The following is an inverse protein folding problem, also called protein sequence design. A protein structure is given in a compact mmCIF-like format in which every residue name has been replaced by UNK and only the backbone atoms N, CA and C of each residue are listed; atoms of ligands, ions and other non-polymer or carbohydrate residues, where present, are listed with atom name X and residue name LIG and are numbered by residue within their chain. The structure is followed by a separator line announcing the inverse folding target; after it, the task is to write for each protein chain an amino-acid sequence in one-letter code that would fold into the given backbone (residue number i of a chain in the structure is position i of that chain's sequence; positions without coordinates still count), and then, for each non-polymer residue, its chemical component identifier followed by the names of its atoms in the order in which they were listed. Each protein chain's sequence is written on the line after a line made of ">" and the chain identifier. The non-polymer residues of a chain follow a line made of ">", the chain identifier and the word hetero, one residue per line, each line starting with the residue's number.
data_IF_567185231735
#
_entry.id   IF_567185231735
#
_cell.length_a   1.000
_cell.length_b   1.000
_cell.length_c   1.000
_cell.angle_alpha   90.00
_cell.angle_beta   90.00
_cell.angle_gamma   90.00
#
_symmetry.space_group_name_H-M   'P 1'
#
loop_
_entity.id
_entity.type
_entity.pdbx_description
1 polymer ?
#
# COMPACT_ATOMS: atom_id res chain seq x y z
N UNK A 1 0.65 -24.85 7.94
CA UNK A 1 0.85 -23.29 7.66
C UNK A 1 0.68 -22.61 6.04
N UNK A 2 0.24 -21.94 6.08
CA UNK A 2 -0.29 -20.93 4.76
C UNK A 2 1.72 -20.82 4.77
N UNK A 3 1.55 -20.43 3.46
CA UNK A 3 3.11 -19.87 3.01
C UNK A 3 3.05 -18.04 3.11
N UNK A 4 3.81 -17.67 3.29
CA UNK A 4 3.72 -16.04 4.05
C UNK A 4 4.93 -15.84 3.02
N UNK A 5 6.07 -16.16 2.20
CA UNK A 5 7.20 -15.25 1.89
C UNK A 5 8.34 -16.38 2.37
N UNK A 6 9.38 -15.62 1.72
CA UNK A 6 11.08 -16.00 2.88
C UNK A 6 11.73 -15.13 3.22
N UNK A 7 12.43 -15.09 3.95
CA UNK A 7 13.63 -14.36 4.57
C UNK A 7 14.66 -14.02 3.24
N UNK A 8 14.91 -12.67 3.33
CA UNK A 8 16.02 -12.19 1.96
C UNK A 8 17.37 -12.48 2.54
N UNK A 9 18.15 -13.27 1.88
CA UNK A 9 19.26 -13.54 2.27
C UNK A 9 20.24 -13.07 1.37
N UNK A 10 19.89 -12.29 0.14
CA UNK A 10 20.93 -12.18 -0.91
C UNK A 10 20.60 -10.84 -1.17
N UNK A 11 21.51 -9.47 -1.96
CA UNK A 11 20.81 -8.70 -2.66
C UNK A 11 20.23 -8.88 -3.89
N UNK A 12 18.76 -8.48 -4.42
CA UNK A 12 18.60 -8.79 -5.45
C UNK A 12 18.58 -7.59 -6.54
N UNK A 13 19.32 -7.19 -7.53
CA UNK A 13 18.97 -6.86 -8.76
C UNK A 13 17.89 -6.17 -9.15
N UNK A 14 17.11 -5.64 -8.28
CA UNK A 14 15.84 -4.73 -8.47
C UNK A 14 15.56 -3.81 -9.43
N UNK A 15 14.53 -3.53 -10.09
CA UNK A 15 14.33 -2.98 -11.38
C UNK A 15 12.80 -1.55 -10.26
N UNK A 16 13.62 -0.97 -9.51
CA UNK A 16 12.22 0.00 -9.05
C UNK A 16 11.62 0.83 -9.71
N UNK A 17 11.87 1.40 -11.21
CA UNK A 17 11.04 2.19 -11.95
C UNK A 17 9.72 1.27 -12.12
N UNK A 18 9.84 0.20 -12.09
CA UNK A 18 8.40 -0.65 -12.10
C UNK A 18 8.35 -1.08 -10.60
N UNK A 19 7.46 0.12 -9.95
CA UNK A 19 6.99 -0.09 -8.67
C UNK A 19 5.48 -0.25 -9.00
N UNK A 20 5.10 -1.05 -7.50
CA UNK A 20 3.69 -1.68 -7.58
C UNK A 20 3.38 -1.57 -6.28
N UNK A 21 2.30 -0.73 -5.82
CA UNK A 21 1.76 -1.06 -4.62
C UNK A 21 0.07 -2.16 -4.95
N UNK A 22 0.39 -3.45 -4.31
CA UNK A 22 -0.51 -4.60 -4.49
C UNK A 22 -1.23 -4.40 -3.11
N UNK A 23 -2.55 -4.89 -3.17
CA UNK A 23 -3.39 -4.68 -1.98
C UNK A 23 -4.48 -6.32 -2.58
N UNK A 24 -4.42 -6.71 -1.52
CA UNK A 24 -4.45 -8.26 -1.65
C UNK A 24 -5.37 -8.02 -0.06
N UNK A 25 -6.57 -9.19 -0.33
CA UNK A 25 -7.93 -9.51 0.89
C UNK A 25 -6.94 -9.71 2.12
N UNK A 26 -7.80 -9.15 3.62
CA UNK A 26 -6.96 -9.55 4.66
C UNK A 26 -7.42 -10.66 4.84
N UNK A 27 -7.27 -10.97 6.19
CA UNK A 27 -7.52 -12.40 6.58
C UNK A 27 -8.62 -12.32 8.32
N UNK A 28 -9.51 -13.26 7.52
CA UNK A 28 -11.25 -13.90 8.10
C UNK A 28 -11.76 -12.44 8.21
N UNK A 29 -12.14 -12.18 9.43
CA UNK A 29 -12.58 -10.69 9.71
C UNK A 29 -12.19 -9.27 9.57
N UNK A 30 -10.60 -9.43 9.02
CA UNK A 30 -9.72 -7.91 8.59
C UNK A 30 -10.17 -7.70 6.96
N UNK A 31 -11.37 -7.12 7.26
CA UNK A 31 -11.83 -6.09 6.02
C UNK A 31 -10.72 -5.15 5.75
N UNK A 32 -10.06 -4.51 6.10
CA UNK A 32 -8.56 -3.77 5.50
C UNK A 32 -8.00 -4.04 4.48
N UNK A 33 -7.60 -5.30 4.47
CA UNK A 33 -6.75 -6.02 3.31
C UNK A 33 -5.24 -6.18 3.71
N UNK A 34 -4.01 -6.65 2.68
CA UNK A 34 -3.25 -6.33 3.36
C UNK A 34 -2.08 -5.73 1.96
N UNK A 35 -1.52 -5.35 1.95
CA UNK A 35 -0.09 -4.31 1.60
C UNK A 35 1.17 -4.92 1.24
N UNK A 36 1.20 -5.58 -0.51
CA UNK A 36 2.38 -5.63 -0.64
C UNK A 36 2.98 -4.73 -1.56
N UNK A 37 4.57 -4.56 -1.51
CA UNK A 37 5.29 -3.86 -2.67
C UNK A 37 5.89 -4.92 -3.86
N UNK A 38 5.44 -5.07 -5.32
CA UNK A 38 5.54 -5.17 -6.08
C UNK A 38 6.99 -4.42 -6.57
N UNK A 39 8.14 -4.98 -7.23
CA UNK A 39 9.00 -4.65 -7.60
C UNK A 39 9.36 -5.29 -9.21
N UNK A 40 9.51 -4.44 -10.54
CA UNK A 40 9.60 -5.43 -11.64
C UNK A 40 8.53 -5.69 -12.22
N UNK A 41 7.41 -5.56 -11.60
CA UNK A 41 6.15 -5.92 -12.14
C UNK A 41 5.33 -7.14 -12.45
N UNK A 42 4.81 -7.61 -13.58
CA UNK A 42 4.57 -9.33 -13.64
C UNK A 42 6.21 -9.92 -13.95
N UNK A 43 5.86 -10.78 -12.98
CA UNK A 43 7.23 -11.71 -12.69
C UNK A 43 8.46 -10.51 -11.35
N UNK A 44 7.97 -10.01 -11.18
CA UNK A 44 9.29 -9.71 -10.62
C UNK A 44 8.63 -10.19 -9.18
N UNK A 45 9.39 -8.99 -8.07
CA UNK A 45 9.18 -9.36 -6.66
C UNK A 45 8.55 -8.68 -5.73
N UNK A 46 8.07 -9.66 -4.91
CA UNK A 46 7.05 -8.92 -3.81
C UNK A 46 7.38 -9.27 -2.08
N UNK A 47 7.24 -7.90 -1.46
CA UNK A 47 7.71 -7.54 -0.18
C UNK A 47 6.74 -7.35 0.44
N UNK A 48 6.42 -7.89 1.69
CA UNK A 48 5.77 -7.53 2.90
C UNK A 48 5.71 -7.80 4.02
N UNK A 49 5.25 -7.19 5.31
CA UNK A 49 5.37 -7.84 6.82
C UNK A 49 4.28 -8.57 6.72
N UNK A 50 4.54 -9.70 7.41
CA UNK A 50 3.93 -11.02 7.79
C UNK A 50 3.66 -11.41 9.54
N UNK A 51 4.36 -10.67 10.26
CA UNK A 51 4.31 -10.77 11.64
C UNK A 51 4.46 -9.59 12.47
N UNK A 52 4.45 -9.96 14.00
CA UNK A 52 4.56 -8.98 14.63
C UNK A 52 5.40 -8.29 15.29
N UNK A 53 6.44 -8.98 15.31
CA UNK A 53 8.66 -8.42 15.26
C UNK A 53 8.97 -9.12 14.35
N UNK A 54 8.81 -9.70 12.81
CA UNK A 54 9.55 -10.14 12.34
C UNK A 54 10.12 -9.39 10.69
N UNK A 55 11.31 -10.42 10.58
CA UNK A 55 12.19 -9.81 9.04
C UNK A 55 10.66 -9.24 7.77
N UNK A 56 10.75 -8.64 7.16
CA UNK A 56 9.63 -8.33 6.06
C UNK A 56 10.07 -9.64 4.97
N UNK A 57 9.00 -10.39 4.44
CA UNK A 57 9.28 -11.49 3.95
C UNK A 57 9.28 -10.81 2.28
N UNK A 58 9.63 -11.83 1.43
CA UNK A 58 10.05 -11.41 0.06
C UNK A 58 9.44 -12.96 -0.80
N UNK A 59 9.33 -12.55 -2.16
CA UNK A 59 8.20 -13.82 -3.07
C UNK A 59 8.47 -13.50 -4.49
N UNK A 60 9.18 -14.27 -5.01
CA UNK A 60 9.03 -14.32 -6.50
C UNK A 60 7.58 -14.52 -6.60
N UNK A 61 7.35 -14.27 -8.66
CA UNK A 61 5.97 -14.53 -9.08
C UNK A 61 5.16 -15.86 -8.51
N UNK A 62 5.76 -16.86 -8.46
CA UNK A 62 5.52 -18.16 -8.31
C UNK A 62 4.86 -18.32 -7.02
N UNK A 63 5.98 -17.59 -5.84
CA UNK A 63 5.51 -17.93 -4.33
C UNK A 63 4.42 -16.84 -3.79
N UNK A 64 4.38 -15.88 -4.85
CA UNK A 64 3.30 -14.89 -4.74
C UNK A 64 1.63 -15.56 -4.65
N UNK A 65 1.97 -16.07 -5.91
CA UNK A 65 0.85 -17.25 -6.88
C UNK A 65 0.28 -18.22 -5.60
N UNK A 66 1.35 -18.50 -5.22
CA UNK A 66 1.62 -20.03 -4.05
C UNK A 66 0.79 -19.08 -2.71
N UNK A 67 1.62 -17.99 -2.57
CA UNK A 67 0.79 -17.13 -1.46
C UNK A 67 -0.81 -16.53 -0.99
N UNK A 68 -1.60 -16.46 -2.70
CA UNK A 68 -2.65 -16.39 -2.51
C UNK A 68 -3.50 -17.84 -2.37
N UNK A 69 -3.13 -18.71 -3.05
CA UNK A 69 -3.76 -19.50 -3.01
C UNK A 69 -4.12 -20.32 -1.58
N UNK A 70 -2.34 -20.33 -1.06
CA UNK A 70 -2.23 -20.90 0.46
C UNK A 70 -3.13 -20.50 1.63
N UNK A 71 -3.41 -18.83 0.94
CA UNK A 71 -3.84 -17.90 2.54
C UNK A 71 -5.32 -18.18 1.92
N UNK A 72 -5.74 -18.37 0.73
CA UNK A 72 -6.91 -17.66 0.20
C UNK A 72 -7.94 -16.63 0.02
N UNK A 73 -6.53 -15.84 -0.47
CA UNK A 73 -6.35 -14.29 -0.38
C UNK A 73 -6.53 -14.31 -2.06
N UNK A 74 -7.19 -12.85 -2.55
CA UNK A 74 -7.35 -12.37 -3.53
C UNK A 74 -6.76 -10.96 -3.38
N UNK A 75 -6.03 -10.89 -4.94
CA UNK A 75 -5.39 -9.84 -5.19
C UNK A 75 -7.18 -8.49 -5.64
N UNK A 76 -6.72 -7.60 -4.71
CA UNK A 76 -8.03 -6.73 -5.01
C UNK A 76 -7.56 -5.71 -5.97
N UNK A 77 -6.04 -5.26 -5.94
CA UNK A 77 -5.97 -4.09 -7.43
C UNK A 77 -4.31 -4.15 -6.81
N UNK A 78 -3.39 -3.81 -7.63
CA UNK A 78 -2.54 -3.26 -8.54
C UNK A 78 -2.27 -2.07 -9.21
N UNK A 79 -1.51 -1.17 -8.42
CA UNK A 79 -1.19 0.41 -8.51
C UNK A 79 -0.09 0.91 -8.93
N UNK A 80 0.38 0.98 -10.35
CA UNK A 80 1.34 1.75 -10.76
C UNK A 80 2.27 2.87 -10.27
N UNK A 81 3.09 2.97 -9.76
CA UNK A 81 3.88 4.03 -8.86
C UNK A 81 5.04 4.51 -9.20
N UNK A 82 5.50 5.35 -10.19
CA UNK A 82 5.94 6.11 -10.62
C UNK A 82 6.76 6.62 -9.57
N UNK A 83 8.34 6.32 -9.39
CA UNK A 83 9.10 6.83 -8.16
C UNK A 83 10.59 7.66 -9.25
N UNK A 84 10.28 8.83 -8.57
CA UNK A 84 11.10 10.48 -9.16
C UNK A 84 12.69 10.03 -8.68
N UNK A 85 12.88 9.20 -7.69
CA UNK A 85 14.01 8.73 -7.05
C UNK A 85 14.08 7.16 -6.76
N UNK A 86 14.13 6.12 -8.13
CA UNK A 86 14.42 4.75 -7.51
C UNK A 86 15.34 4.34 -6.95
N UNK A 87 16.34 4.74 -6.77
CA UNK A 87 18.11 4.38 -5.85
C UNK A 87 17.31 4.83 -4.89
N UNK A 88 16.40 5.46 -4.22
CA UNK A 88 16.16 6.09 -2.81
C UNK A 88 15.38 5.19 -2.59
N UNK A 89 14.31 4.43 -2.85
CA UNK A 89 13.45 3.54 -2.84
C UNK A 89 13.99 1.79 -2.64
N UNK A 90 14.99 1.99 -3.41
CA UNK A 90 15.80 0.40 -3.73
C UNK A 90 16.66 0.48 -2.03
N UNK A 91 17.61 1.77 -1.46
CA UNK A 91 18.18 1.64 -0.18
C UNK A 91 17.38 1.95 0.99
N UNK A 92 16.33 2.30 0.91
CA UNK A 92 15.34 2.22 2.00
C UNK A 92 14.73 0.78 2.15
N UNK A 93 14.12 0.17 0.44
CA UNK A 93 13.24 -1.48 0.80
C UNK A 93 14.57 -2.50 1.69
N UNK A 94 16.29 -2.00 1.06
CA UNK A 94 17.58 -3.03 1.69
C UNK A 94 17.11 -2.62 3.06
N UNK A 95 17.10 -1.50 3.63
CA UNK A 95 17.38 -1.12 4.55
C UNK A 95 16.36 -1.70 5.91
N UNK A 96 14.91 -1.54 5.25
CA UNK A 96 14.05 -2.19 5.77
C UNK A 96 13.99 -3.71 6.23
N UNK A 97 14.51 -4.57 4.96
CA UNK A 97 14.48 -5.79 4.61
C UNK A 97 15.48 -6.56 5.76
N UNK A 98 17.01 -5.45 6.29
CA UNK A 98 17.80 -5.84 7.23
C UNK A 98 17.51 -5.75 8.77
N UNK A 99 16.22 -5.35 9.04
CA UNK A 99 15.97 -4.98 10.18
C UNK A 99 14.63 -5.58 10.53
N UNK A 100 13.80 -6.01 11.72
CA UNK A 100 12.88 -6.96 12.16
C UNK A 100 12.18 -5.68 12.27
N UNK A 101 10.68 -5.70 11.36
CA UNK A 101 9.78 -4.89 11.61
C UNK A 101 8.80 -5.19 12.30
N UNK A 102 8.41 -4.00 13.44
CA UNK A 102 7.53 -4.09 15.07
C UNK A 102 6.06 -3.53 14.40
N UNK A 103 5.70 -4.33 14.18
CA UNK A 103 3.84 -4.49 14.00
C UNK A 103 3.20 -3.58 14.99
N UNK A 104 2.70 -2.16 14.80
CA UNK A 104 2.05 -1.73 16.15
C UNK A 104 1.02 -1.11 16.23
N UNK A 105 -0.07 -2.07 15.31
CA UNK A 105 -1.56 -1.97 14.63
C UNK A 105 -1.68 -0.75 14.10
N UNK A 106 -1.39 0.24 14.57
CA UNK A 106 -1.47 1.87 13.52
C UNK A 106 -0.64 2.29 13.53
N UNK A 107 0.99 2.30 14.04
CA UNK A 107 2.20 2.70 13.05
C UNK A 107 2.77 1.34 13.00
N UNK A 108 3.52 1.70 11.95
CA UNK A 108 4.01 0.26 11.67
C UNK A 108 3.49 -1.04 10.73
N UNK A 109 2.26 -0.54 10.14
CA UNK A 109 1.94 -1.99 9.69
C UNK A 109 2.17 -2.34 8.06
N UNK A 110 1.50 -3.32 7.62
CA UNK A 110 1.74 -3.60 6.25
C UNK A 110 1.69 -2.02 4.78
N UNK A 111 0.61 -1.54 5.35
CA UNK A 111 0.67 -0.42 4.21
C UNK A 111 1.30 0.59 4.63
N UNK A 112 2.54 0.97 6.02
CA UNK A 112 3.08 1.90 6.43
C UNK A 112 4.73 1.53 5.96
N UNK A 113 4.91 0.10 5.82
CA UNK A 113 6.10 -0.55 4.65
C UNK A 113 5.81 -0.58 3.81
N UNK A 114 5.04 -0.48 2.99
CA UNK A 114 4.93 0.12 1.07
C UNK A 114 5.17 1.49 0.93
N UNK A 115 4.15 2.04 1.87
CA UNK A 115 4.37 3.80 1.74
C UNK A 115 5.67 4.08 2.42
N UNK A 116 6.46 3.99 3.24
CA UNK A 116 8.10 4.30 3.46
C UNK A 116 8.71 4.41 2.57
N UNK A 117 8.60 2.73 2.10
CA UNK A 117 9.76 2.77 0.32
C UNK A 117 9.38 3.40 -0.86
N UNK A 118 7.70 4.21 -0.87
CA UNK A 118 7.60 4.60 -2.31
C UNK A 118 7.63 5.92 -1.89
N UNK A 119 7.48 6.37 -0.61
CA UNK A 119 7.68 7.75 -0.44
C UNK A 119 8.85 8.32 -0.49
N UNK A 120 10.40 7.39 -0.27
CA UNK A 120 11.56 7.52 -0.39
C UNK A 120 11.80 7.72 -1.53
N UNK A 121 11.32 6.69 -2.34
CA UNK A 121 11.47 6.80 -3.73
C UNK A 121 10.98 8.40 -4.70
N UNK A 122 10.04 9.34 -3.87
CA UNK A 122 9.90 10.42 -4.13
C UNK A 122 8.50 10.49 -4.81
N UNK A 123 7.64 9.07 -4.82
CA UNK A 123 5.99 8.84 -4.98
C UNK A 123 4.83 9.94 -3.67
N UNK A 124 3.97 10.44 -4.21
CA UNK A 124 3.29 10.97 -3.30
C UNK A 124 2.45 9.83 -2.95
N UNK A 125 2.31 8.55 -3.13
CA UNK A 125 1.60 7.49 -2.48
C UNK A 125 1.60 7.59 -0.94
N UNK A 126 0.17 7.96 -0.40
CA UNK A 126 0.42 7.90 0.78
C UNK A 126 -1.32 7.95 1.07
N UNK A 127 -1.93 6.68 1.75
CA UNK A 127 -3.31 6.07 2.18
C UNK A 127 -3.44 6.61 3.44
N UNK A 128 -5.30 7.57 3.09
CA UNK A 128 -5.62 8.52 4.18
C UNK A 128 -5.81 7.35 5.15
N UNK A 129 -5.82 5.87 5.16
CA UNK A 129 -6.19 5.23 6.40
C UNK A 129 -5.31 4.09 6.43
N UNK A 130 -5.43 3.80 7.50
CA UNK A 130 -4.82 2.14 8.26
C UNK A 130 -5.20 1.39 7.36
N UNK A 131 -6.58 1.08 6.25
CA UNK A 131 -6.62 0.27 5.59
C UNK A 131 -6.21 0.11 4.14
N UNK A 132 -5.69 -0.97 3.78
CA UNK A 132 -5.20 -0.88 2.33
C UNK A 132 -6.38 -1.10 1.17
N UNK A 133 -7.15 -1.26 1.49
CA UNK A 133 -8.62 -1.02 0.65
C UNK A 133 -8.82 -0.03 0.21
N UNK A 134 -8.26 1.04 1.28
CA UNK A 134 -9.14 2.16 1.51
C UNK A 134 -8.14 3.10 0.95
N UNK A 135 -7.30 2.58 -0.01
CA UNK A 135 -6.19 3.41 -1.10
C UNK A 135 -6.78 4.56 -1.40
N UNK A 136 -6.17 5.63 -1.39
CA UNK A 136 -6.63 6.84 -2.34
C UNK A 136 -5.79 7.72 -3.13
N UNK A 137 -5.27 7.96 -3.52
CA UNK A 137 -4.19 8.73 -4.15
C UNK A 137 -4.33 10.32 -3.61
N UNK A 138 -3.87 10.46 -2.61
CA UNK A 138 -4.11 12.05 -2.36
C UNK A 138 -4.36 12.92 -3.68
N UNK A 139 -3.45 12.71 -4.63
CA UNK A 139 -3.65 14.06 -5.79
C UNK A 139 -4.86 13.41 -6.82
N UNK A 140 -5.57 12.16 -6.57
CA UNK A 140 -6.83 11.64 -7.21
C UNK A 140 -7.87 12.41 -6.59
N UNK A 141 -7.68 12.35 -5.15
CA UNK A 141 -8.92 12.55 -4.13
C UNK A 141 -8.80 14.86 -4.45
N UNK A 142 -7.93 14.88 -4.50
CA UNK A 142 -7.76 16.33 -4.88
C UNK A 142 -8.32 17.02 -5.86
N UNK A 143 -8.05 16.12 -6.82
CA UNK A 143 -8.44 16.06 -8.17
C UNK A 143 -9.73 16.49 -8.36
N UNK A 144 -10.48 15.26 -8.00
CA UNK A 144 -12.03 14.87 -7.87
C UNK A 144 -12.59 15.97 -6.99
N UNK A 145 -11.97 16.33 -5.94
CA UNK A 145 -12.21 17.37 -4.76
C UNK A 145 -12.49 18.92 -5.51
N UNK A 146 -11.31 19.19 -5.97
CA UNK A 146 -11.25 19.99 -7.11
C UNK A 146 -11.78 20.38 -8.47
N UNK A 147 -12.70 18.90 -8.83
CA UNK A 147 -13.19 18.83 -9.72
C UNK A 147 -14.85 18.75 -9.58
N UNK A 148 -15.04 18.37 -8.41
CA UNK A 148 -16.49 18.41 -7.78
C UNK A 148 -16.63 20.11 -7.28
N UNK A 149 -15.40 20.63 -6.86
CA UNK A 149 -15.70 21.84 -6.19
C UNK A 149 -15.86 22.89 -7.99
N UNK A 150 -15.62 22.67 -8.50
CA UNK A 150 -16.11 23.31 -9.59
C UNK A 150 -17.09 23.24 -10.37
N UNK A 151 -17.97 21.90 -10.42
CA UNK A 151 -19.21 21.83 -10.40
C UNK A 151 -20.64 22.17 -9.94
N UNK A 152 -20.33 21.87 -8.56
CA UNK A 152 -20.90 22.18 -7.13
C UNK A 152 -21.33 23.26 -6.75
N UNK A 153 -22.34 24.08 -6.37
CA UNK A 153 -21.87 25.07 -5.69
C UNK A 153 -21.55 25.29 -4.15
N UNK A 154 -21.10 26.09 -3.27
CA UNK A 154 -20.65 25.64 -1.65
C UNK A 154 -21.41 25.33 -1.19
N UNK A 155 -22.92 25.27 -1.04
CA UNK A 155 -24.26 24.74 -0.68
C UNK A 155 -24.13 23.18 -0.83
N UNK A 156 -23.73 23.04 -1.98
CA UNK A 156 -24.07 21.61 -1.92
C UNK A 156 -22.43 20.62 -1.95
N UNK A 157 -21.58 21.41 -1.41
CA UNK A 157 -20.57 20.89 -1.18
C UNK A 157 -20.56 20.50 0.65
N UNK A 158 -21.25 21.52 1.35
CA UNK A 158 -21.59 21.80 2.62
C UNK A 158 -22.67 20.34 2.92
N UNK A 159 -23.65 20.18 2.40
CA UNK A 159 -24.40 19.18 2.53
C UNK A 159 -23.95 17.71 2.28
N UNK A 160 -22.82 17.71 0.85
CA UNK A 160 -22.35 16.21 1.08
C UNK A 160 -21.35 15.98 1.73
N UNK A 161 -20.49 16.89 2.52
CA UNK A 161 -19.50 16.05 3.11
C UNK A 161 -19.88 16.33 4.69
N UNK A 162 -20.93 17.12 5.02
CA UNK A 162 -21.66 17.52 6.48
C UNK A 162 -22.46 15.96 6.98
N UNK A 163 -22.75 14.91 5.61
CA UNK A 163 -23.60 14.11 5.74
C UNK A 163 -25.23 14.82 5.54
N UNK A 164 -25.90 16.08 4.85
CA UNK A 164 -27.23 16.07 5.03
C UNK A 164 -27.47 17.17 6.87
N UNK A 165 -26.16 17.93 7.37
CA UNK A 165 -26.99 19.16 8.54
C UNK A 165 -26.32 20.29 8.64
N UNK A 166 -27.33 20.84 7.61
CA UNK A 166 -26.53 22.69 7.21
C UNK A 166 -27.23 23.21 9.13
N UNK A 167 -26.16 23.93 9.26
CA UNK A 167 -26.49 24.33 10.78
C UNK A 167 -26.55 25.59 10.41
N UNK A 168 -28.34 25.85 10.68
CA UNK A 168 -28.61 27.60 11.18
C UNK A 168 -29.78 27.65 10.38
N UNK A 169 -30.87 27.11 10.49
CA UNK A 169 -32.03 27.83 10.58
C UNK A 169 -32.89 27.47 11.85
N UNK A 170 -33.18 28.61 12.93
CA UNK A 170 -33.76 28.47 14.20
C UNK A 170 -35.12 27.89 13.64
#
# INVERSE_FOLDING_TARGET
>A
MAYSGSNLKVCLPLDMTKSYAVIVSGDGINFCGHALLNVGGKGGYYFHVAGIHDYPKYMRQEEYDKYLIDTKKEEIGRYYKRLAKPQSAYDELVRVMQKKWLWGVLPNNCIAFVEQILQSGGSSFGIFSNCPIMHTNKEEVRATTESLRRQLSEEALIQYFTGGRVPGLY
#
